data_IF_005350351281
#
_entry.id   IF_005350351281
#
_cell.length_a   1.000
_cell.length_b   1.000
_cell.length_c   1.000
_cell.angle_alpha   90.00
_cell.angle_beta   90.00
_cell.angle_gamma   90.00
#
_symmetry.space_group_name_H-M   'P 1'
#
loop_
_entity.id
_entity.type
_entity.pdbx_description
1 polymer ?
#
# COMPACT_ATOMS: atom_id res chain seq x y z
N UNK A 1 -2.81 -3.44 20.66
CA UNK A 1 -1.99 -2.39 20.15
C UNK A 1 -3.54 -0.88 20.07
N UNK A 2 -3.33 -0.01 20.60
CA UNK A 2 -4.47 1.13 20.98
C UNK A 2 -4.46 1.64 19.82
N UNK A 3 -5.23 2.24 19.26
CA UNK A 3 -5.51 2.90 17.78
C UNK A 3 -6.28 4.27 17.82
N UNK A 4 -6.64 4.64 18.98
CA UNK A 4 -7.73 5.39 19.54
C UNK A 4 -8.92 5.01 19.46
N UNK A 5 -9.22 4.47 18.09
CA UNK A 5 -11.17 4.17 18.02
C UNK A 5 -11.26 2.65 17.77
N UNK A 6 -9.98 1.96 17.77
CA UNK A 6 -10.16 0.98 17.85
C UNK A 6 -8.92 -0.12 18.41
N UNK A 7 -8.64 -1.51 19.23
CA UNK A 7 -7.49 -2.04 19.27
C UNK A 7 -7.38 -3.68 18.52
N UNK A 8 -5.86 -3.45 18.49
CA UNK A 8 -5.58 -4.62 17.75
C UNK A 8 -4.95 -5.63 19.09
N UNK A 9 -5.43 -6.78 18.97
CA UNK A 9 -5.15 -8.13 20.02
C UNK A 9 -3.46 -7.78 20.42
N UNK A 10 -2.69 -7.14 19.19
CA UNK A 10 -1.12 -7.49 19.72
C UNK A 10 -0.59 -6.63 18.14
N UNK A 11 0.62 -6.67 17.89
CA UNK A 11 1.70 -5.53 17.03
C UNK A 11 2.17 -6.50 16.14
N UNK A 12 1.66 -7.95 15.70
CA UNK A 12 1.77 -8.31 14.62
C UNK A 12 1.27 -8.30 13.53
N UNK A 13 1.76 -8.02 12.70
CA UNK A 13 0.88 -7.26 10.74
C UNK A 13 0.82 -8.88 10.00
N UNK A 14 -0.03 -9.27 9.67
CA UNK A 14 0.59 -10.48 8.29
C UNK A 14 0.47 -9.55 7.09
N UNK A 15 2.19 -9.03 6.54
CA UNK A 15 2.12 -8.11 5.41
C UNK A 15 1.16 -8.58 4.53
N UNK A 16 0.94 -7.61 3.51
CA UNK A 16 0.51 -7.85 2.18
C UNK A 16 0.88 -8.58 1.21
N UNK A 17 0.64 -9.82 0.83
CA UNK A 17 0.71 -10.89 -0.78
C UNK A 17 -0.06 -11.38 -1.40
N UNK A 18 0.57 -11.26 -2.58
CA UNK A 18 -0.49 -11.53 -3.51
C UNK A 18 -0.16 -12.90 -3.76
N UNK A 19 -1.63 -13.86 -3.45
CA UNK A 19 -1.73 -15.49 -2.90
C UNK A 19 -2.23 -16.00 -4.54
N UNK A 20 -2.03 -15.47 -5.24
CA UNK A 20 -3.22 -16.21 -6.77
C UNK A 20 -4.57 -16.64 -6.68
N UNK A 21 -4.90 -16.76 -5.55
CA UNK A 21 -5.63 -17.08 -5.00
C UNK A 21 -7.18 -16.48 -5.58
N UNK A 22 -6.82 -15.15 -5.45
CA UNK A 22 -8.23 -14.00 -5.98
C UNK A 22 -8.54 -14.42 -7.40
N UNK A 23 -7.44 -14.96 -8.28
CA UNK A 23 -8.02 -15.04 -8.99
C UNK A 23 -8.65 -16.46 -9.97
N UNK A 24 -8.93 -17.41 -8.80
CA UNK A 24 -9.32 -18.91 -8.55
C UNK A 24 -10.77 -18.23 -8.72
N UNK A 25 -11.83 -19.58 -9.27
CA UNK A 25 -13.00 -19.45 -9.52
C UNK A 25 -13.50 -19.34 -7.90
N UNK A 26 -13.05 -20.23 -7.10
CA UNK A 26 -13.51 -20.65 -5.68
C UNK A 26 -12.88 -19.08 -4.41
N UNK A 27 -11.89 -18.32 -5.46
CA UNK A 27 -11.18 -17.47 -4.73
C UNK A 27 -11.38 -16.92 -3.50
N UNK A 28 -12.84 -16.57 -3.48
CA UNK A 28 -13.22 -15.36 -2.14
C UNK A 28 -13.28 -16.66 -0.73
N UNK A 29 -13.79 -18.15 -1.09
CA UNK A 29 -13.63 -19.37 0.04
C UNK A 29 -12.28 -19.71 0.44
N UNK A 30 -11.53 -19.64 -0.66
CA UNK A 30 -9.92 -20.33 -0.54
C UNK A 30 -9.25 -18.75 0.27
N UNK A 31 -9.43 -17.21 -0.05
CA UNK A 31 -9.02 -16.15 0.86
C UNK A 31 -9.60 -16.45 1.95
N UNK A 32 -10.67 -16.87 2.19
CA UNK A 32 -11.49 -16.78 3.72
C UNK A 32 -10.58 -17.43 4.47
N UNK A 33 -10.42 -18.92 3.92
CA UNK A 33 -9.89 -19.99 4.89
C UNK A 33 -8.37 -19.96 5.02
N UNK A 34 -7.72 -19.18 3.97
CA UNK A 34 -6.20 -18.89 3.93
C UNK A 34 -5.83 -17.92 5.07
N UNK A 35 -7.14 -16.72 5.58
CA UNK A 35 -6.84 -15.50 5.88
C UNK A 35 -6.99 -15.81 7.53
N UNK A 36 -8.02 -16.91 7.78
CA UNK A 36 -8.63 -17.04 9.20
C UNK A 36 -8.02 -18.27 9.66
N UNK A 37 -7.15 -18.72 8.87
CA UNK A 37 -6.14 -19.89 9.57
C UNK A 37 -4.91 -18.91 10.17
N UNK A 38 -4.69 -18.00 9.97
CA UNK A 38 -3.68 -16.89 10.39
C UNK A 38 -3.93 -16.26 11.09
N UNK A 39 -5.22 -15.86 11.27
CA UNK A 39 -6.24 -15.47 12.35
C UNK A 39 -6.09 -16.23 13.44
N UNK A 40 -6.78 -17.14 13.39
CA UNK A 40 -6.47 -18.11 14.46
C UNK A 40 -5.24 -18.55 14.94
N UNK A 41 -4.33 -18.61 14.22
CA UNK A 41 -2.60 -18.45 14.37
C UNK A 41 -2.34 -17.27 14.99
N UNK A 42 -2.86 -16.10 15.65
CA UNK A 42 -3.17 -15.40 16.59
C UNK A 42 -2.27 -13.78 15.99
N UNK A 43 -2.21 -13.58 14.50
CA UNK A 43 -2.22 -12.48 13.99
C UNK A 43 -2.97 -11.47 14.79
N UNK A 44 -2.64 -10.18 14.65
CA UNK A 44 -3.52 -9.16 14.87
C UNK A 44 -4.27 -8.12 14.05
N UNK A 45 -3.82 -8.11 13.01
CA UNK A 45 -3.91 -7.53 11.70
C UNK A 45 -3.45 -8.23 10.30
N UNK A 46 -4.13 -8.14 9.43
CA UNK A 46 -3.93 -9.11 7.93
C UNK A 46 -4.27 -7.71 7.17
N UNK A 47 -3.13 -7.72 6.38
CA UNK A 47 -3.74 -6.92 5.15
C UNK A 47 -3.20 -7.71 3.57
N UNK A 48 -4.63 -7.73 3.06
CA UNK A 48 -4.44 -8.09 1.43
C UNK A 48 -3.68 -8.38 0.60
N UNK A 49 -3.31 -9.24 -0.41
CA UNK A 49 -2.80 -8.78 -1.84
C UNK A 49 -3.21 -7.71 -2.43
N UNK A 50 -2.46 -6.96 -2.94
CA UNK A 50 -2.92 -5.62 -3.87
C UNK A 50 -4.54 -5.87 -4.48
N UNK A 51 -5.49 -5.05 -4.64
CA UNK A 51 -6.37 -4.87 -5.27
C UNK A 51 -6.36 -3.42 -6.26
N UNK A 52 -6.58 -3.78 -7.32
CA UNK A 52 -6.77 -2.22 -8.28
C UNK A 52 -7.49 -1.59 -7.93
N UNK A 53 -7.68 -0.11 -8.26
CA UNK A 53 -8.88 0.68 -8.06
C UNK A 53 -9.36 0.91 -9.66
N UNK A 54 -8.92 0.84 -10.60
CA UNK A 54 -9.45 0.82 -11.95
C UNK A 54 -8.33 -0.73 -12.62
N UNK A 55 -9.09 -0.43 -13.86
CA UNK A 55 -8.10 -1.00 -14.89
C UNK A 55 -7.18 -0.92 -15.54
N UNK A 56 -6.76 0.30 -15.68
CA UNK A 56 -5.55 0.93 -16.14
C UNK A 56 -4.00 0.81 -14.76
N UNK A 57 -4.65 0.82 -13.35
CA UNK A 57 -3.93 0.13 -12.66
C UNK A 57 -3.97 -0.73 -11.76
N UNK A 58 -4.30 -1.88 -12.28
CA UNK A 58 -4.09 -3.34 -12.21
C UNK A 58 -2.81 -3.71 -12.95
N UNK A 59 -2.64 -5.18 -11.93
CA UNK A 59 -0.88 -5.50 -12.35
C UNK A 59 -1.31 -5.62 -13.90
N UNK A 60 -2.34 -6.74 -14.01
CA UNK A 60 -3.01 -7.31 -15.43
C UNK A 60 -4.32 -7.11 -15.72
N UNK A 61 -4.92 -6.89 -16.94
CA UNK A 61 -5.77 -6.38 -17.25
C UNK A 61 -7.21 -7.16 -16.73
N UNK A 62 -7.88 -6.81 -16.05
CA UNK A 62 -9.08 -7.45 -15.44
C UNK A 62 -8.95 -8.36 -14.22
N UNK A 63 -8.06 -8.10 -13.58
CA UNK A 63 -7.83 -8.80 -12.42
C UNK A 63 -7.73 -8.05 -10.91
N UNK A 64 -8.11 -8.39 -9.85
CA UNK A 64 -7.98 -7.74 -8.52
C UNK A 64 -8.44 -6.61 -8.74
N UNK A 65 -9.77 -6.34 -9.70
CA UNK A 65 -10.49 -4.92 -9.43
C UNK A 65 -12.41 -5.37 -8.60
N UNK A 66 -12.64 -4.28 -8.12
CA UNK A 66 -13.57 -4.11 -7.38
C UNK A 66 -14.56 -2.32 -7.73
N UNK A 67 -15.44 -3.06 -8.88
CA UNK A 67 -15.96 -1.91 -9.28
C UNK A 67 -17.68 -1.54 -9.45
N UNK A 68 -17.88 -2.43 -8.34
CA UNK A 68 -18.99 -1.88 -7.65
C UNK A 68 -19.52 -2.54 -6.21
N UNK A 69 -20.83 -2.01 -5.60
CA UNK A 69 -20.94 -2.36 -3.98
C UNK A 69 -20.97 -4.10 -4.23
N UNK A 70 -21.84 -4.73 -5.46
CA UNK A 70 -21.78 -6.41 -5.58
C UNK A 70 -20.92 -6.50 -5.19
N UNK A 71 -19.36 -6.85 -5.84
CA UNK A 71 -18.22 -7.14 -5.95
C UNK A 71 -17.50 -6.68 -4.82
N UNK A 72 -18.11 -5.72 -3.81
CA UNK A 72 -17.53 -5.39 -2.94
C UNK A 72 -18.31 -6.29 -1.62
N UNK A 73 -19.39 -6.51 -1.76
CA UNK A 73 -20.01 -7.42 -0.49
C UNK A 73 -19.11 -9.15 -0.97
N UNK A 74 -18.94 -9.35 -1.99
CA UNK A 74 -18.46 -10.98 -2.32
C UNK A 74 -17.21 -10.97 -0.81
N UNK A 75 -16.67 -9.76 -0.86
CA UNK A 75 -15.93 -10.35 0.06
C UNK A 75 -15.96 -9.62 1.75
N UNK A 76 -17.06 -9.38 1.68
CA UNK A 76 -17.88 -10.25 2.98
C UNK A 76 -17.42 -11.80 3.50
N UNK A 77 -17.45 -12.78 2.38
CA UNK A 77 -16.98 -13.87 2.78
C UNK A 77 -15.58 -13.91 3.19
N UNK A 78 -14.98 -12.76 3.11
CA UNK A 78 -13.13 -13.15 3.82
C UNK A 78 -12.91 -12.22 5.14
N UNK A 79 -13.74 -11.68 5.15
CA UNK A 79 -13.92 -10.20 6.63
C UNK A 79 -14.80 -10.86 7.66
N UNK A 80 -15.58 -11.72 7.43
CA UNK A 80 -16.01 -12.28 8.15
C UNK A 80 -15.74 -13.61 9.40
N UNK A 81 -14.92 -14.32 8.03
CA UNK A 81 -14.37 -15.54 8.35
C UNK A 81 -12.84 -15.02 9.26
N UNK A 82 -12.47 -14.40 8.97
CA UNK A 82 -11.20 -13.49 9.82
C UNK A 82 -11.68 -12.82 11.12
N UNK A 83 -13.05 -11.96 11.12
CA UNK A 83 -13.64 -11.71 12.33
C UNK A 83 -13.82 -12.66 12.94
N UNK A 84 -14.55 -13.84 13.18
CA UNK A 84 -14.95 -15.31 13.67
C UNK A 84 -13.59 -15.28 14.62
N UNK A 85 -12.30 -15.09 13.88
CA UNK A 85 -10.70 -15.45 13.92
C UNK A 85 -10.65 -14.35 14.85
N UNK A 86 -11.12 -13.72 15.56
CA UNK A 86 -10.85 -12.46 16.39
C UNK A 86 -10.06 -11.68 16.26
N UNK A 87 -9.45 -11.19 14.38
CA UNK A 87 -8.35 -10.87 13.86
C UNK A 87 -9.13 -9.44 12.90
N UNK A 88 -8.60 -8.65 12.68
CA UNK A 88 -8.95 -7.54 12.08
C UNK A 88 -8.06 -7.67 10.27
N UNK A 89 -8.88 -7.03 9.46
CA UNK A 89 -8.21 -7.35 8.12
C UNK A 89 -8.70 -5.95 7.46
N UNK A 90 -7.39 -5.23 6.64
CA UNK A 90 -7.51 -4.31 5.40
C UNK A 90 -7.67 -4.98 4.21
N UNK A 91 -7.75 -3.94 3.40
CA UNK A 91 -7.44 -4.55 1.92
C UNK A 91 -6.35 -3.31 1.27
N UNK A 92 -4.98 -3.83 0.73
CA UNK A 92 -4.57 -3.23 0.10
C UNK A 92 -5.11 -2.84 -1.13
N UNK A 93 -4.64 -1.17 -1.61
CA UNK A 93 -4.97 -0.72 -2.38
C UNK A 93 -3.64 -0.50 -3.32
N UNK A 94 -3.49 -1.48 -4.22
CA UNK A 94 -2.57 -1.13 -5.39
C UNK A 94 -2.73 -0.79 -6.51
N UNK A 95 -2.24 0.69 -6.89
CA UNK A 95 -2.20 0.86 -8.06
C UNK A 95 -0.80 0.88 -8.41
N UNK A 96 -0.84 -0.07 -10.14
CA UNK A 96 0.96 -0.59 -10.22
C UNK A 96 1.21 1.08 -10.99
N UNK A 97 0.81 1.66 -11.40
CA UNK A 97 1.38 2.83 -12.08
C UNK A 97 2.28 2.02 -13.78
N UNK A 98 3.41 2.41 -13.77
CA UNK A 98 4.19 1.92 -14.92
C UNK A 98 5.12 0.40 -14.93
N UNK A 99 4.55 -0.47 -13.68
CA UNK A 99 4.86 -1.63 -13.31
C UNK A 99 3.72 -2.76 -14.11
N UNK A 100 2.65 -1.63 -14.54
CA UNK A 100 1.51 -2.88 -14.55
C UNK A 100 1.44 -3.67 -16.01
N UNK A 101 0.88 -4.56 -16.23
CA UNK A 101 1.42 -5.68 -17.61
C UNK A 101 0.14 -5.36 -18.31
N UNK A 102 -0.01 -4.17 -18.72
CA UNK A 102 -1.32 -3.41 -19.06
C UNK A 102 -0.80 -2.16 -20.09
N UNK A 103 -1.19 -2.27 -21.29
CA UNK A 103 -1.02 -1.72 -22.54
C UNK A 103 -1.64 -0.32 -22.38
N UNK A 104 -2.43 0.02 -21.32
CA UNK A 104 -2.70 1.00 -20.43
C UNK A 104 -2.44 1.72 -19.70
N UNK A 105 -1.08 1.23 -19.32
CA UNK A 105 -0.92 1.56 -17.93
C UNK A 105 -0.52 3.17 -17.69
N UNK A 106 -0.82 3.94 -17.21
CA UNK A 106 -0.46 5.38 -16.40
C UNK A 106 0.78 5.78 -15.58
N UNK A 107 1.37 6.85 -15.89
CA UNK A 107 2.05 7.41 -14.86
C UNK A 107 2.10 8.81 -14.63
N UNK A 108 3.07 9.52 -13.52
CA UNK A 108 3.76 10.97 -13.71
C UNK A 108 4.36 11.53 -14.99
N UNK A 109 5.14 10.35 -16.04
CA UNK A 109 5.88 10.76 -16.91
C UNK A 109 5.83 9.46 -17.23
N UNK A 110 5.99 9.43 -18.86
CA UNK A 110 5.78 8.50 -19.87
C UNK A 110 7.17 7.73 -19.99
N UNK A 111 7.64 7.68 -18.51
CA UNK A 111 9.31 6.78 -18.17
C UNK A 111 8.64 5.08 -18.16
N UNK A 112 9.46 4.54 -18.92
CA UNK A 112 9.06 2.75 -19.01
C UNK A 112 9.87 2.33 -17.93
N UNK A 113 9.34 1.13 -17.18
CA UNK A 113 10.17 0.30 -16.34
C UNK A 113 11.05 -0.54 -17.14
N UNK A 114 11.73 -0.92 -16.57
CA UNK A 114 13.28 -1.42 -17.43
C UNK A 114 12.53 -3.05 -17.57
N UNK A 115 11.82 -3.26 -16.29
CA UNK A 115 11.44 -4.71 -16.03
C UNK A 115 9.87 -5.04 -16.60
N UNK A 116 9.21 -3.77 -17.56
CA UNK A 116 7.71 -4.23 -17.98
C UNK A 116 7.93 -3.42 -19.21
N UNK A 117 7.52 -4.52 -20.06
CA UNK A 117 7.38 -3.75 -21.71
C UNK A 117 6.17 -2.52 -21.98
N UNK A 118 5.75 -2.33 -21.33
CA UNK A 118 4.77 -1.37 -21.80
C UNK A 118 5.01 -0.39 -21.09
N UNK A 119 5.27 0.72 -22.65
CA UNK A 119 5.41 2.58 -22.18
C UNK A 119 4.34 3.21 -21.23
N UNK A 120 4.17 3.66 -19.71
CA UNK A 120 3.06 4.09 -19.48
C UNK A 120 2.55 5.34 -20.32
N UNK A 121 1.29 5.76 -19.80
CA UNK A 121 1.06 7.43 -20.47
C UNK A 121 1.19 7.99 -19.39
N UNK A 122 1.48 8.93 -19.88
CA UNK A 122 1.55 10.67 -19.13
C UNK A 122 0.18 11.20 -18.45
N UNK A 123 0.29 11.51 -17.06
CA UNK A 123 -1.44 11.91 -17.24
C UNK A 123 -1.33 12.93 -17.04
N UNK A 124 -2.46 14.30 -17.62
CA UNK A 124 -2.78 15.06 -17.25
C UNK A 124 -3.51 15.08 -15.87
N UNK A 125 -4.04 16.81 -15.75
CA UNK A 125 -4.36 16.67 -14.37
C UNK A 125 -5.75 15.96 -14.34
N UNK A 126 -6.57 15.88 -15.27
CA UNK A 126 -7.98 15.47 -15.24
C UNK A 126 -7.57 14.13 -14.47
N UNK A 127 -6.62 13.13 -15.57
CA UNK A 127 -6.09 11.91 -15.19
C UNK A 127 -5.81 11.32 -14.38
N UNK A 128 -5.17 12.26 -13.46
CA UNK A 128 -4.48 12.70 -11.94
C UNK A 128 -5.58 12.21 -10.58
N UNK A 129 -6.69 13.44 -11.10
CA UNK A 129 -7.67 13.20 -10.29
C UNK A 129 -8.64 12.27 -10.61
N UNK A 130 -8.83 11.78 -11.91
CA UNK A 130 -9.04 10.25 -11.61
C UNK A 130 -8.70 9.57 -10.49
N UNK A 131 -7.27 8.83 -10.80
CA UNK A 131 -6.53 8.09 -10.32
C UNK A 131 -7.17 8.26 -8.49
N UNK A 132 -6.47 9.47 -8.31
CA UNK A 132 -6.99 9.86 -6.82
C UNK A 132 -8.59 9.36 -6.29
N UNK A 133 -9.37 9.66 -7.30
CA UNK A 133 -10.74 9.51 -7.07
C UNK A 133 -11.25 7.81 -6.75
N UNK A 134 -10.16 7.04 -7.82
CA UNK A 134 -10.84 5.23 -8.11
C UNK A 134 -9.63 4.68 -6.55
N UNK A 135 -9.07 5.26 -5.98
CA UNK A 135 -8.53 5.19 -4.96
C UNK A 135 -9.02 5.13 -3.74
N UNK A 136 -9.78 7.01 -4.00
CA UNK A 136 -10.87 6.78 -2.52
C UNK A 136 -12.36 5.71 -2.87
N UNK A 137 -12.51 5.50 -4.22
CA UNK A 137 -13.77 5.09 -4.45
C UNK A 137 -13.46 3.58 -4.00
N UNK A 138 -12.65 2.64 -4.32
CA UNK A 138 -12.02 1.70 -3.77
C UNK A 138 -11.97 1.56 -2.19
N UNK A 139 -11.42 2.53 -1.40
CA UNK A 139 -11.69 2.68 0.24
C UNK A 139 -12.76 2.47 0.69
N UNK A 140 -13.65 3.02 0.02
CA UNK A 140 -15.31 3.03 0.11
C UNK A 140 -15.86 1.12 0.19
N UNK A 141 -15.25 1.02 -1.44
CA UNK A 141 -15.74 -0.32 -1.19
C UNK A 141 -15.01 -1.44 -0.32
N UNK A 142 -13.89 -0.82 0.14
CA UNK A 142 -13.48 -1.99 1.61
C UNK A 142 -14.08 -1.87 2.47
N UNK A 143 -14.96 -0.71 3.05
CA UNK A 143 -15.78 -0.36 4.17
C UNK A 143 -17.13 -1.11 3.94
N UNK A 144 -17.80 -1.64 2.58
CA UNK A 144 -19.07 -2.14 1.91
C UNK A 144 -18.50 -3.79 2.36
N UNK A 145 -17.53 -4.15 1.63
CA UNK A 145 -16.88 -5.35 1.97
C UNK A 145 -16.44 -6.05 3.70
N UNK A 146 -16.71 -5.26 4.40
CA UNK A 146 -16.73 -5.31 5.85
C UNK A 146 -15.27 -5.38 6.35
N UNK A 147 -14.41 -4.46 5.65
CA UNK A 147 -12.74 -4.55 6.45
C UNK A 147 -13.06 -3.48 7.20
N UNK A 148 -11.85 -3.55 8.46
CA UNK A 148 -11.84 -2.62 9.08
C UNK A 148 -10.67 -1.84 9.02
N UNK A 149 -9.97 -1.73 7.42
CA UNK A 149 -9.28 -0.77 6.90
C UNK A 149 -8.60 -0.87 5.81
N UNK A 150 -7.68 0.08 5.09
CA UNK A 150 -7.69 0.18 3.92
C UNK A 150 -5.99 -0.10 4.35
N UNK A 151 -4.87 -0.28 3.16
CA UNK A 151 -3.34 -0.06 3.41
C UNK A 151 -3.30 0.35 1.82
N UNK A 152 -3.16 1.94 1.57
CA UNK A 152 -2.64 2.64 0.54
C UNK A 152 -1.31 2.04 0.52
N UNK A 153 -0.66 2.23 -1.30
CA UNK A 153 0.65 1.17 -1.44
C UNK A 153 1.52 2.90 -1.85
N UNK A 154 1.84 3.57 -1.21
CA UNK A 154 3.00 4.54 -1.22
C UNK A 154 4.21 4.35 -1.69
N UNK A 155 4.63 2.77 -1.76
CA UNK A 155 6.30 2.01 -2.02
C UNK A 155 6.47 1.28 -3.11
N UNK A 156 7.95 1.19 -3.27
CA UNK A 156 8.49 -0.14 -3.68
C UNK A 156 8.33 0.04 -5.48
N UNK A 157 8.43 1.74 -5.62
CA UNK A 157 8.27 1.99 -6.89
C UNK A 157 6.86 2.13 -7.96
N UNK A 158 5.76 1.33 -7.05
CA UNK A 158 4.35 1.73 -7.44
C UNK A 158 3.70 3.09 -7.81
N UNK A 159 2.57 2.99 -8.40
CA UNK A 159 2.28 4.63 -8.90
C UNK A 159 2.56 5.62 -7.71
N UNK A 160 2.37 5.74 -6.95
CA UNK A 160 2.44 6.97 -5.90
C UNK A 160 3.92 7.42 -5.85
N UNK A 161 4.67 6.12 -5.93
CA UNK A 161 6.04 6.41 -5.05
C UNK A 161 6.77 6.83 -6.59
N UNK A 162 6.24 6.84 -7.87
CA UNK A 162 6.28 7.65 -8.91
C UNK A 162 6.35 8.65 -9.32
N UNK A 163 5.35 9.26 -8.04
CA UNK A 163 4.97 10.52 -8.40
C UNK A 163 6.39 11.13 -7.37
N UNK A 164 6.89 10.51 -6.29
CA UNK A 164 8.07 11.25 -4.96
C UNK A 164 9.19 11.18 -5.77
N UNK A 165 9.32 10.23 -6.64
CA UNK A 165 10.85 10.20 -7.43
C UNK A 165 11.51 10.95 -8.72
N UNK A 166 12.14 11.67 -8.46
CA UNK A 166 12.84 12.20 -9.80
C UNK A 166 13.17 11.00 -10.46
N UNK A 167 13.62 9.94 -10.50
CA UNK A 167 13.59 9.27 -11.62
C UNK A 167 12.33 8.71 -12.46
N UNK A 168 11.42 9.09 -11.77
CA UNK A 168 9.77 9.07 -12.67
C UNK A 168 9.14 10.24 -12.73
N UNK A 169 8.99 10.96 -12.26
CA UNK A 169 8.10 12.38 -12.18
C UNK A 169 9.58 13.58 -12.41
N UNK A 170 8.91 14.04 -14.10
CA UNK A 170 9.93 14.91 -15.05
C UNK A 170 8.78 15.72 -15.12
N UNK A 171 8.12 15.95 -14.50
CA UNK A 171 6.55 16.81 -14.41
C UNK A 171 7.29 18.54 -13.81
N UNK A 172 7.28 19.69 -14.70
CA UNK A 172 7.50 21.06 -14.12
C UNK A 172 6.04 21.55 -13.50
N UNK A 173 4.91 21.11 -13.21
CA UNK A 173 3.78 21.78 -13.07
C UNK A 173 3.31 21.04 -11.00
N UNK A 174 2.19 21.55 -10.39
CA UNK A 174 2.41 21.02 -9.46
C UNK A 174 1.83 19.97 -8.63
N UNK A 175 2.05 18.48 -9.92
CA UNK A 175 2.64 17.74 -9.53
C UNK A 175 4.10 17.05 -9.81
N UNK A 176 5.25 18.17 -9.74
CA UNK A 176 6.19 17.64 -10.21
C UNK A 176 7.23 18.53 -9.64
N UNK A 177 8.66 18.67 -9.65
CA UNK A 177 9.45 19.49 -9.79
C UNK A 177 9.94 19.89 -8.11
N UNK A 178 10.01 20.53 -7.21
CA UNK A 178 9.89 20.47 -5.88
C UNK A 178 9.37 19.81 -5.46
N UNK A 179 10.03 19.03 -3.87
CA UNK A 179 9.37 18.05 -3.13
C UNK A 179 8.23 17.74 -3.06
N UNK A 180 7.72 19.29 -2.17
CA UNK A 180 6.12 19.65 -1.59
C UNK A 180 5.41 18.96 -3.00
N UNK A 181 5.40 19.84 -4.45
CA UNK A 181 4.46 18.90 -5.54
C UNK A 181 4.49 17.45 -5.70
N UNK A 182 5.85 16.85 -5.76
CA UNK A 182 6.56 15.63 -5.59
C UNK A 182 4.76 14.87 -5.11
N UNK A 183 4.88 15.15 -3.61
CA UNK A 183 3.97 14.35 -2.29
C UNK A 183 2.77 14.79 -2.54
N UNK A 184 2.54 16.07 -3.07
CA UNK A 184 1.14 16.37 -2.90
C UNK A 184 0.02 14.97 -3.70
N UNK A 185 0.32 13.86 -4.32
CA UNK A 185 -0.62 13.19 -4.86
C UNK A 185 -0.81 12.39 -3.68
N UNK A 186 0.31 11.72 -2.90
CA UNK A 186 0.16 11.12 -1.82
C UNK A 186 -0.33 11.29 -0.60
N UNK A 187 -0.40 12.88 -0.44
CA UNK A 187 -1.14 13.65 0.96
C UNK A 187 -2.74 13.82 0.37
N UNK A 188 -2.96 14.09 -0.71
CA UNK A 188 -4.42 13.96 -1.31
C UNK A 188 -4.97 12.97 -1.15
N UNK A 189 -4.17 11.76 -1.75
CA UNK A 189 -5.06 10.56 -1.55
C UNK A 189 -5.23 10.05 -0.54
N UNK A 190 -3.93 10.17 0.93
CA UNK A 190 -5.05 10.21 2.05
C UNK A 190 -5.92 11.05 2.84
N UNK A 191 -5.73 12.53 2.28
CA UNK A 191 -6.58 12.78 3.18
C UNK A 191 -7.79 12.60 2.29
N UNK A 192 -8.30 12.84 1.32
CA UNK A 192 -9.66 12.42 0.60
C UNK A 192 -10.11 11.06 1.21
N UNK A 193 -9.47 10.06 1.00
CA UNK A 193 -9.68 8.89 1.95
C UNK A 193 -10.21 8.91 3.15
N UNK A 194 -9.18 9.55 4.03
CA UNK A 194 -9.77 9.65 5.59
C UNK A 194 -11.58 10.43 5.49
N UNK A 195 -11.36 11.54 4.76
CA UNK A 195 -13.12 12.53 4.53
C UNK A 195 -13.75 11.43 4.03
N UNK A 196 -13.44 10.57 3.04
CA UNK A 196 -14.93 9.30 2.62
C UNK A 196 -15.21 8.39 3.60
N UNK A 197 -13.99 8.04 4.11
CA UNK A 197 -14.18 6.65 5.07
C UNK A 197 -14.75 7.07 6.46
N UNK A 198 -14.36 8.09 7.07
CA UNK A 198 -14.59 8.47 8.47
C UNK A 198 -13.46 8.26 9.24
N UNK A 199 -13.78 8.93 10.54
CA UNK A 199 -12.25 8.69 11.35
C UNK A 199 -12.50 7.21 12.07
N UNK A 200 -13.37 6.12 11.62
CA UNK A 200 -13.21 5.17 12.60
C UNK A 200 -12.52 4.04 12.10
N UNK A 201 -12.20 4.35 10.68
CA UNK A 201 -11.17 2.98 9.77
C UNK A 201 -9.66 2.99 9.49
N UNK A 202 -9.28 1.93 9.67
CA UNK A 202 -7.74 2.17 9.45
C UNK A 202 -7.51 2.56 8.35
N UNK A 203 -6.28 3.59 8.19
CA UNK A 203 -5.72 4.13 6.97
C UNK A 203 -4.23 3.83 7.05
N UNK A 204 -4.15 2.67 6.63
CA UNK A 204 -2.25 2.56 6.55
C UNK A 204 -1.66 3.29 5.69
N UNK A 205 -0.53 3.83 5.63
CA UNK A 205 0.30 4.17 4.52
C UNK A 205 1.51 3.33 4.56
N UNK A 206 1.79 2.79 3.15
CA UNK A 206 2.96 1.89 3.17
C UNK A 206 4.49 2.99 2.48
N UNK A 207 5.44 3.48 2.86
CA UNK A 207 5.54 4.64 2.87
C UNK A 207 7.46 3.88 2.11
N UNK A 208 7.61 3.82 0.94
CA UNK A 208 9.14 3.71 0.53
C UNK A 208 9.94 4.18 1.67
N UNK A 209 10.72 3.74 2.72
CA UNK A 209 12.09 4.43 3.62
C UNK A 209 13.40 4.40 2.34
N UNK A 210 13.58 3.62 2.09
CA UNK A 210 14.89 3.15 1.00
C UNK A 210 14.22 3.20 -0.12
N UNK A 211 14.13 3.80 -1.13
CA UNK A 211 14.05 3.17 -2.66
C UNK A 211 15.39 2.43 -3.44
N UNK A 212 16.46 2.80 -2.74
CA UNK A 212 17.46 1.77 -3.27
C UNK A 212 17.79 1.55 -4.90
N UNK A 213 17.56 2.86 -5.55
CA UNK A 213 17.57 3.38 -6.81
C UNK A 213 18.01 4.59 -6.50
N UNK A 214 18.59 5.17 -7.91
CA UNK A 214 19.15 6.23 -8.30
C UNK A 214 17.82 7.20 -8.51
N UNK A 215 18.06 8.28 -8.22
CA UNK A 215 17.03 9.42 -8.13
C UNK A 215 15.42 9.21 -7.37
N UNK A 216 16.26 8.27 -6.44
CA UNK A 216 15.25 7.71 -5.34
C UNK A 216 14.89 9.15 -4.22
N UNK A 217 14.04 8.90 -3.60
CA UNK A 217 13.90 10.28 -2.29
C UNK A 217 14.92 9.74 -1.33
N UNK A 218 15.35 11.31 -0.38
CA UNK A 218 16.35 11.40 0.72
C UNK A 218 15.01 10.96 1.90
N UNK A 219 15.98 11.02 2.92
CA UNK A 219 15.58 10.71 3.73
C UNK A 219 15.08 11.54 4.82
N UNK A 220 15.13 13.06 4.56
CA UNK A 220 14.49 14.29 4.83
C UNK A 220 13.32 14.07 3.56
N UNK A 221 12.75 13.94 3.01
CA UNK A 221 12.19 13.95 2.06
C UNK A 221 11.06 12.94 2.19
N UNK A 222 11.86 11.54 2.65
CA UNK A 222 10.92 11.02 3.35
C UNK A 222 10.19 11.07 4.97
N UNK A 223 10.99 11.71 5.58
CA UNK A 223 10.64 12.13 7.41
C UNK A 223 9.60 13.37 6.82
N UNK A 224 9.68 14.49 5.66
CA UNK A 224 8.47 15.17 5.33
C UNK A 224 7.05 14.49 4.58
N UNK A 225 7.56 13.65 4.14
CA UNK A 225 6.02 12.97 3.65
C UNK A 225 5.44 12.65 5.06
N UNK A 226 5.70 11.73 5.27
CA UNK A 226 5.34 10.68 7.07
C UNK A 226 4.80 12.00 7.75
N UNK A 227 5.37 13.08 8.19
CA UNK A 227 4.82 14.07 9.19
C UNK A 227 3.29 14.43 7.86
N UNK A 228 3.58 14.45 6.58
CA UNK A 228 2.25 15.14 6.10
C UNK A 228 1.35 14.04 6.13
N UNK A 229 1.42 12.89 5.64
CA UNK A 229 0.35 11.54 5.67
C UNK A 229 0.13 11.25 6.77
N UNK A 230 0.92 11.52 8.25
CA UNK A 230 -0.18 11.72 9.36
C UNK A 230 -0.88 12.87 9.76
N UNK A 231 -0.71 13.68 9.49
CA UNK A 231 -1.44 15.08 9.31
C UNK A 231 -2.64 14.84 8.46
N UNK A 232 -2.76 13.97 7.66
CA UNK A 232 -4.00 13.71 6.36
C UNK A 232 -4.34 12.63 7.15
N UNK A 233 -4.09 12.52 8.10
CA UNK A 233 -5.40 10.77 8.93
C UNK A 233 -4.47 9.41 8.70
N UNK A 234 -3.67 9.51 8.18
CA UNK A 234 -3.14 7.56 8.43
C UNK A 234 -2.85 7.47 9.66
N UNK A 235 -3.44 6.21 10.25
CA UNK A 235 -3.76 5.86 11.35
C UNK A 235 -2.50 5.14 11.77
N UNK A 236 -1.77 4.65 10.73
CA UNK A 236 -0.39 3.67 10.64
C UNK A 236 0.84 3.84 9.62
N UNK A 237 1.92 3.96 9.74
CA UNK A 237 3.28 3.65 8.79
C UNK A 237 3.59 2.43 8.78
N UNK A 238 3.21 1.85 7.06
CA UNK A 238 4.23 0.28 7.26
C UNK A 238 4.99 0.72 6.51
N UNK A 239 6.25 0.18 6.93
CA UNK A 239 7.88 0.49 6.44
C UNK A 239 7.91 -0.21 5.09
N UNK A 240 7.83 0.17 3.94
CA UNK A 240 8.49 -0.51 2.47
C UNK A 240 10.16 -0.32 2.05
N UNK A 241 10.87 -1.20 1.53
CA UNK A 241 11.92 -1.20 1.60
C UNK A 241 12.26 -1.54 0.09
N UNK A 242 13.09 -0.62 -0.71
CA UNK A 242 13.67 -0.78 -2.01
C UNK A 242 12.65 -1.00 -3.34
N UNK A 243 12.54 -0.53 -4.68
CA UNK A 243 11.76 -0.96 -5.63
C UNK A 243 12.29 -2.15 -6.45
N UNK A 244 10.89 -2.61 -6.75
CA UNK A 244 10.71 -3.59 -7.37
C UNK A 244 12.50 -4.30 -8.57
N UNK A 245 12.74 -2.56 -9.14
CA UNK A 245 13.59 -3.04 -10.09
C UNK A 245 15.04 -2.47 -8.95
N UNK A 246 14.95 -2.60 -8.06
CA UNK A 246 16.36 -2.25 -7.44
C UNK A 246 17.68 -3.91 -7.22
N UNK A 247 18.47 -3.11 -7.03
CA UNK A 247 19.66 -4.29 -7.57
C UNK A 247 19.73 -5.18 -6.10
N UNK A 248 19.32 -4.31 -4.76
CA UNK A 248 19.19 -5.44 -3.89
C UNK A 248 17.89 -6.24 -3.64
N UNK A 249 17.85 -7.19 -3.38
CA UNK A 249 16.55 -7.96 -3.50
C UNK A 249 16.28 -7.89 -2.14
N UNK A 250 15.79 -6.92 -1.59
CA UNK A 250 15.76 -6.75 0.08
C UNK A 250 14.95 -8.02 0.61
N UNK A 251 14.08 -8.83 0.37
CA UNK A 251 13.34 -9.49 1.07
C UNK A 251 14.36 -11.36 1.00
N UNK A 252 15.21 -11.38 -0.17
CA UNK A 252 15.70 -12.34 -0.72
C UNK A 252 16.66 -12.95 0.82
N UNK A 253 16.60 -14.23 1.17
CA UNK A 253 17.64 -15.26 1.77
C UNK A 253 18.95 -15.04 2.01
N UNK A 254 19.79 -14.07 1.33
CA UNK A 254 20.95 -13.32 0.97
C UNK A 254 20.99 -12.15 1.76
N UNK A 255 20.04 -11.28 2.14
CA UNK A 255 19.87 -10.47 2.93
C UNK A 255 19.56 -10.39 4.21
N UNK A 256 20.49 -10.12 5.27
CA UNK A 256 20.38 -10.37 6.50
C UNK A 256 18.90 -10.29 7.81
N UNK A 257 18.62 -11.48 8.24
CA UNK A 257 17.17 -10.89 9.28
C UNK A 257 17.14 -9.37 9.71
N UNK A 258 16.42 -8.70 9.63
CA UNK A 258 15.85 -7.38 10.71
C UNK A 258 16.69 -6.32 9.69
N UNK A 259 17.38 -6.35 9.11
CA UNK A 259 18.72 -5.42 8.14
C UNK A 259 18.22 -3.95 7.87
N UNK A 260 16.92 -3.83 8.06
CA UNK A 260 16.46 -2.55 7.58
C UNK A 260 15.41 -2.42 8.89
N UNK A 261 15.40 -2.65 9.89
CA UNK A 261 14.50 -2.36 11.00
C UNK A 261 15.27 -0.67 11.51
N UNK A 262 16.69 0.00 11.38
CA UNK A 262 17.07 0.72 11.86
C UNK A 262 16.64 1.88 11.01
N UNK A 263 15.98 2.08 10.35
CA UNK A 263 15.34 2.87 9.61
C UNK A 263 14.44 3.28 9.85
N UNK A 264 13.54 2.33 10.53
CA UNK A 264 12.32 2.11 10.84
C UNK A 264 12.04 2.88 12.60
N UNK A 265 13.30 2.45 13.35
CA UNK A 265 13.16 2.89 14.40
C UNK A 265 13.78 4.28 14.52
N UNK A 266 14.78 4.93 13.51
CA UNK A 266 15.20 6.25 13.15
C UNK A 266 13.91 7.18 13.10
N UNK A 267 13.32 6.67 11.79
CA UNK A 267 11.79 7.38 11.77
C UNK A 267 10.88 7.64 12.58
N UNK A 268 10.54 6.54 13.36
CA UNK A 268 9.06 6.60 14.45
C UNK A 268 9.10 7.20 15.47
N UNK A 269 10.57 7.92 15.92
CA UNK A 269 10.53 8.85 16.77
C UNK A 269 10.63 10.17 16.49
N UNK A 270 9.92 10.40 14.86
CA UNK A 270 9.33 11.85 14.57
C UNK A 270 8.02 11.82 14.41
N UNK A 271 7.28 10.71 14.07
CA UNK A 271 6.00 10.50 14.51
C UNK A 271 5.14 10.17 15.96
N UNK A 272 3.90 10.68 15.57
CA UNK A 272 2.99 10.18 16.78
C UNK A 272 1.91 8.88 16.89
N UNK A 273 1.89 8.53 15.40
CA UNK A 273 1.25 7.00 15.16
C UNK A 273 2.24 5.95 14.88
N UNK A 274 1.62 4.64 15.31
CA UNK A 274 2.68 3.41 14.97
C UNK A 274 3.49 3.29 13.92
N UNK A 275 4.71 2.71 13.72
CA UNK A 275 5.19 2.05 12.77
C UNK A 275 4.97 1.04 12.70
N UNK A 276 4.78 -0.13 11.59
CA UNK A 276 5.59 -1.18 11.54
C UNK A 276 7.07 -1.15 10.43
N UNK A 277 7.85 -1.89 11.51
CA UNK A 277 8.98 -2.43 10.49
C UNK A 277 8.23 -3.58 10.02
N UNK A 278 8.94 -3.57 8.42
CA UNK A 278 8.93 -4.97 7.39
C UNK A 278 10.69 -4.98 7.08
N UNK A 279 10.90 -6.33 6.15
CA UNK A 279 11.78 -6.79 5.22
C UNK A 279 12.23 -7.70 6.18
N UNK A 280 12.45 -8.79 6.16
CA UNK A 280 13.38 -10.44 6.49
C UNK A 280 13.05 -10.27 8.02
N UNK A 281 11.94 -9.90 8.65
CA UNK A 281 11.49 -10.50 10.04
C UNK A 281 10.57 -11.24 9.71
N UNK A 282 10.90 -12.86 9.83
CA UNK A 282 10.49 -13.65 10.22
C UNK A 282 10.67 -14.94 10.95
N UNK A 283 10.65 -14.64 12.13
CA UNK A 283 11.06 -15.57 13.28
C UNK A 283 10.40 -14.62 14.15
N UNK A 284 9.90 -15.44 15.64
CA UNK A 284 9.45 -14.67 16.40
C UNK A 284 10.47 -14.02 16.91
N UNK A 285 11.71 -14.82 17.15
CA UNK A 285 12.92 -14.44 18.35
C UNK A 285 13.31 -12.85 17.45
N UNK A 286 13.03 -12.92 16.28
CA UNK A 286 14.10 -11.92 15.82
C UNK A 286 12.65 -10.63 15.74
N UNK A 287 11.75 -10.83 15.95
CA UNK A 287 10.32 -10.04 15.94
C UNK A 287 10.67 -9.32 17.41
N UNK A 288 10.73 -10.18 18.43
CA UNK A 288 11.35 -9.30 19.75
C UNK A 288 11.94 -8.71 19.95
N UNK A 289 12.98 -8.73 19.56
CA UNK A 289 14.32 -7.83 19.07
C UNK A 289 14.27 -6.70 18.77
#
# INVERSE_FOLDING_TARGET
>A
LDLGFTQLKNRVLMGSMHTGLEEMKDGMERMAAFFAERARGGVGLIVTGGFGPSAEAATHPHTNIISSDEDALKHKTITDAVHEADSKICMQILHTGRYAFNPNSVAPSAVQAPINPFKPKELDDDGIEKQINDIVQLAKYAQVGGYDGVEIMGSEGYFINQFLAKRTNHRDDEWGGEYENRMRLAVEVVRRTREAVGEKFIIIYRLSMLDLVEGGSTYEEVLQLGKAIEQAGASIINTGIGWHEARIPTIATKVPRAAFTWVTAKFRKELSIPCITSNRINTPEVAEE
#
